data_IF_487035327866
#
_entry.id   IF_487035327866
#
_cell.length_a   1.000
_cell.length_b   1.000
_cell.length_c   1.000
_cell.angle_alpha   90.00
_cell.angle_beta   90.00
_cell.angle_gamma   90.00
#
_symmetry.space_group_name_H-M   'P 1'
#
loop_
_entity.id
_entity.type
_entity.pdbx_description
1 polymer ?
#
# COMPACT_ATOMS: atom_id res chain seq x y z
N UNK A 1 -4.80 27.27 -14.29
CA UNK A 1 -4.78 26.24 -13.19
C UNK A 1 -3.71 27.20 -12.48
N UNK A 2 -4.21 27.48 -11.18
CA UNK A 2 -3.54 28.01 -9.94
C UNK A 2 -2.30 26.76 -9.29
N UNK A 3 -0.89 27.77 -9.19
CA UNK A 3 -0.14 26.36 -8.17
C UNK A 3 -0.06 25.90 -7.42
N UNK A 4 -1.33 25.71 -6.81
CA UNK A 4 -1.35 24.46 -5.56
C UNK A 4 -2.42 23.11 -6.28
N UNK A 5 -3.03 23.86 -7.34
CA UNK A 5 -4.20 22.59 -8.43
C UNK A 5 -2.74 21.83 -8.99
N UNK A 6 -1.70 22.80 -9.51
CA UNK A 6 -0.71 22.00 -10.29
C UNK A 6 -0.29 21.22 -9.71
N UNK A 7 0.09 21.36 -8.38
CA UNK A 7 0.88 20.41 -7.57
C UNK A 7 0.63 19.39 -7.16
N UNK A 8 -1.18 19.56 -7.30
CA UNK A 8 -2.08 18.56 -6.72
C UNK A 8 -2.06 17.32 -7.66
N UNK A 9 -2.07 17.73 -9.34
CA UNK A 9 -2.00 17.31 -10.36
C UNK A 9 -0.71 16.55 -10.57
N UNK A 10 0.25 16.94 -10.22
CA UNK A 10 1.50 16.53 -10.22
C UNK A 10 1.89 15.28 -9.42
N UNK A 11 1.35 15.54 -8.13
CA UNK A 11 1.22 14.91 -6.97
C UNK A 11 0.21 13.49 -6.99
N UNK A 12 -0.92 13.48 -8.14
CA UNK A 12 -1.45 12.23 -8.39
C UNK A 12 -1.02 11.92 -9.57
N UNK A 13 -0.46 12.63 -10.57
CA UNK A 13 0.18 11.76 -11.71
C UNK A 13 1.55 10.92 -11.04
N UNK A 14 1.82 11.41 -10.12
CA UNK A 14 3.04 10.51 -9.49
C UNK A 14 2.72 9.69 -8.73
N UNK A 15 1.72 9.60 -8.27
CA UNK A 15 1.17 8.24 -7.35
C UNK A 15 0.40 7.33 -8.44
N UNK A 16 -0.24 7.90 -9.20
CA UNK A 16 -0.50 7.06 -10.31
C UNK A 16 0.02 6.40 -11.20
N UNK A 17 1.50 6.98 -11.81
CA UNK A 17 2.61 6.22 -12.36
C UNK A 17 3.38 4.94 -11.65
N UNK A 18 3.71 5.74 -10.51
CA UNK A 18 3.95 4.48 -9.18
C UNK A 18 3.57 3.66 -8.60
N UNK A 19 2.38 3.61 -8.84
CA UNK A 19 1.41 2.40 -8.51
C UNK A 19 1.52 1.08 -9.98
N UNK A 20 0.72 2.15 -10.81
CA UNK A 20 0.93 1.62 -12.23
C UNK A 20 2.07 0.64 -12.57
N UNK A 21 2.99 1.11 -12.33
CA UNK A 21 4.32 0.37 -12.36
C UNK A 21 4.32 -0.48 -11.57
N UNK A 22 4.50 -0.78 -10.66
CA UNK A 22 4.47 -1.70 -9.63
C UNK A 22 3.40 -2.79 -9.59
N UNK A 23 2.49 -2.00 -9.71
CA UNK A 23 1.48 -3.03 -9.51
C UNK A 23 1.28 -3.82 -10.80
N UNK A 24 1.68 -3.68 -12.13
CA UNK A 24 2.35 -4.22 -12.92
C UNK A 24 3.28 -5.47 -12.82
N UNK A 25 3.87 -5.10 -11.81
CA UNK A 25 5.44 -5.63 -11.61
C UNK A 25 5.14 -7.01 -10.90
N UNK A 26 3.96 -6.39 -9.94
CA UNK A 26 3.71 -7.40 -9.02
C UNK A 26 2.72 -8.78 -9.80
N UNK A 27 1.86 -8.07 -10.42
CA UNK A 27 1.11 -9.02 -11.23
C UNK A 27 2.07 -9.56 -11.99
N UNK A 28 2.94 -9.41 -12.50
CA UNK A 28 4.43 -10.27 -13.61
C UNK A 28 4.90 -11.41 -12.56
N UNK A 29 4.75 -11.22 -11.37
CA UNK A 29 5.20 -11.82 -9.96
C UNK A 29 4.00 -12.67 -9.83
N UNK A 30 2.87 -12.97 -10.32
CA UNK A 30 1.89 -13.72 -9.66
C UNK A 30 1.59 -13.29 -8.62
N UNK A 31 1.48 -12.22 -8.18
CA UNK A 31 1.40 -11.72 -6.55
C UNK A 31 0.11 -10.74 -7.22
N UNK A 32 -1.33 -11.54 -7.33
CA UNK A 32 -2.39 -10.86 -7.54
C UNK A 32 -3.19 -9.65 -6.48
N UNK A 33 -2.59 -9.87 -5.35
CA UNK A 33 -3.31 -9.21 -4.35
C UNK A 33 -2.87 -8.04 -4.02
N UNK A 34 -1.41 -7.94 -4.50
CA UNK A 34 -0.19 -6.67 -4.25
C UNK A 34 -0.25 -6.10 -5.55
N UNK A 35 -0.72 -6.47 -6.49
CA UNK A 35 -0.95 -6.42 -8.26
C UNK A 35 -1.74 -5.65 -8.37
N UNK A 36 -3.20 -6.60 -8.13
CA UNK A 36 -4.53 -5.27 -8.07
C UNK A 36 -4.81 -4.36 -7.36
N UNK A 37 -4.52 -4.18 -6.14
CA UNK A 37 -4.72 -3.18 -4.90
C UNK A 37 -3.82 -2.30 -5.33
N UNK A 38 -2.62 -2.07 -6.12
CA UNK A 38 -2.05 -0.83 -6.29
C UNK A 38 -2.44 -0.59 -8.21
N UNK A 39 -3.34 -1.23 -8.45
CA UNK A 39 -3.63 -1.01 -9.80
C UNK A 39 -5.60 -0.42 -9.70
N UNK A 40 -6.26 -0.54 -8.68
CA UNK A 40 -7.30 -0.08 -7.72
C UNK A 40 -6.57 1.67 -7.35
N UNK A 41 -5.39 1.62 -6.71
CA UNK A 41 -4.55 3.00 -6.08
C UNK A 41 -4.61 3.56 -7.59
N UNK A 42 -4.12 3.19 -8.61
CA UNK A 42 -3.70 3.56 -9.90
C UNK A 42 -5.09 4.48 -10.57
N UNK A 43 -6.33 3.35 -10.66
CA UNK A 43 -6.97 3.94 -11.07
C UNK A 43 -7.70 5.17 -9.94
N UNK A 44 -7.94 4.78 -9.05
CA UNK A 44 -8.20 6.23 -7.72
C UNK A 44 -7.25 7.75 -7.88
N UNK A 45 -5.86 7.29 -8.00
CA UNK A 45 -5.23 8.44 -7.97
C UNK A 45 -5.64 9.36 -9.72
N UNK A 46 -5.55 8.35 -10.65
CA UNK A 46 -6.20 8.67 -12.01
C UNK A 46 -7.36 9.85 -11.80
N UNK A 47 -8.40 9.50 -11.26
CA UNK A 47 -9.72 10.17 -11.29
C UNK A 47 -9.23 11.20 -10.16
N UNK A 48 -8.59 10.51 -9.21
CA UNK A 48 -8.18 12.53 -8.74
C UNK A 48 -7.29 13.09 -9.34
N UNK A 49 -6.63 12.89 -10.43
CA UNK A 49 -5.78 13.77 -11.38
C UNK A 49 -6.72 14.25 -12.29
N UNK A 50 -8.33 13.85 -12.77
CA UNK A 50 -8.81 14.06 -13.53
C UNK A 50 -10.30 14.97 -12.87
N UNK A 51 -9.99 14.95 -11.44
CA UNK A 51 -10.84 16.00 -10.78
C UNK A 51 -9.95 17.12 -10.51
N UNK A 52 -9.03 17.08 -10.13
CA UNK A 52 -8.59 18.09 -9.54
C UNK A 52 -7.90 19.06 -10.55
N UNK A 53 -7.32 18.62 -12.03
CA UNK A 53 -7.46 19.18 -13.53
C UNK A 53 -9.09 19.93 -14.02
N UNK A 54 -10.13 19.21 -14.00
CA UNK A 54 -11.36 19.73 -14.28
C UNK A 54 -12.48 20.32 -13.60
N UNK A 55 -12.64 19.68 -12.90
CA UNK A 55 -13.70 19.56 -12.04
C UNK A 55 -14.90 18.18 -11.84
N UNK A 56 -14.53 17.44 -12.43
CA UNK A 56 -15.50 16.33 -12.64
C UNK A 56 -15.75 15.85 -11.77
N UNK A 57 -16.76 15.98 -11.16
CA UNK A 57 -17.53 15.40 -9.85
C UNK A 57 -17.52 14.24 -9.53
N UNK A 58 -18.16 13.32 -10.91
CA UNK A 58 -18.08 11.82 -11.00
C UNK A 58 -16.50 11.04 -10.46
N UNK A 59 -15.95 12.03 -11.17
CA UNK A 59 -14.09 11.52 -11.50
C UNK A 59 -13.72 11.60 -9.39
N UNK A 60 -14.13 12.73 -8.98
CA UNK A 60 -13.95 12.59 -7.57
C UNK A 60 -14.60 11.41 -6.67
N UNK A 61 -15.86 11.12 -7.17
CA UNK A 61 -16.44 10.32 -5.95
C UNK A 61 -15.96 8.98 -6.83
N UNK A 62 -15.47 8.42 -7.48
CA UNK A 62 -14.55 7.08 -7.88
C UNK A 62 -13.51 7.37 -7.13
N UNK A 63 -12.54 8.32 -7.27
CA UNK A 63 -11.17 8.60 -6.66
C UNK A 63 -11.83 7.90 -4.44
N UNK A 64 -12.83 9.15 -4.56
CA UNK A 64 -13.11 9.01 -3.20
C UNK A 64 -13.00 7.23 -2.27
N UNK A 65 -14.05 6.69 -3.61
CA UNK A 65 -14.38 5.51 -2.96
C UNK A 65 -13.20 4.39 -2.86
N UNK A 66 -12.33 4.59 -3.78
CA UNK A 66 -11.46 3.83 -3.83
C UNK A 66 -10.45 3.48 -3.13
N UNK A 67 -10.24 5.20 -2.89
CA UNK A 67 -9.45 5.53 -1.52
C UNK A 67 -9.57 4.91 -0.48
N UNK A 68 -10.83 5.47 -0.22
CA UNK A 68 -12.10 4.72 0.83
C UNK A 68 -11.53 2.95 0.81
N UNK A 69 -11.62 2.35 0.04
CA UNK A 69 -11.35 0.97 0.14
C UNK A 69 -9.76 0.42 0.51
N UNK A 70 -8.74 1.11 -0.32
CA UNK A 70 -7.53 0.84 0.11
C UNK A 70 -6.96 1.09 1.67
N UNK A 71 -7.52 2.33 2.24
CA UNK A 71 -7.13 2.65 3.38
C UNK A 71 -8.14 1.29 4.66
N UNK A 72 -9.20 1.41 3.84
CA UNK A 72 -10.29 0.48 4.86
C UNK A 72 -10.14 -1.17 4.90
N UNK A 73 -9.51 -1.58 3.67
CA UNK A 73 -9.46 -2.77 3.46
C UNK A 73 -8.02 -3.34 2.67
N UNK A 74 -8.36 -2.53 1.70
CA UNK A 74 -6.95 -3.13 0.65
C UNK A 74 -6.03 -3.03 0.89
N UNK A 75 -5.14 -1.92 1.79
CA UNK A 75 -4.06 -2.05 2.22
C UNK A 75 -3.69 -3.11 3.88
N UNK A 76 -4.78 -2.74 4.55
CA UNK A 76 -3.97 -3.53 5.69
C UNK A 76 -4.44 -4.90 5.62
N UNK A 77 -5.53 -5.65 4.96
CA UNK A 77 -5.66 -6.98 4.69
C UNK A 77 -5.34 -7.58 3.37
N UNK A 78 -5.80 -7.09 2.30
CA UNK A 78 -5.44 -7.69 1.00
C UNK A 78 -4.24 -7.17 0.99
N UNK A 79 -3.21 -6.21 1.11
CA UNK A 79 -1.76 -6.02 0.34
C UNK A 79 -1.09 -6.44 1.78
N UNK A 80 -1.71 -6.94 3.26
CA UNK A 80 -0.90 -7.93 4.52
C UNK A 80 -1.03 -9.16 3.85
N UNK A 81 -1.68 -9.85 3.07
CA UNK A 81 -2.15 -11.14 2.71
C UNK A 81 -1.04 -11.44 1.44
N UNK A 82 -0.81 -10.48 0.60
CA UNK A 82 -0.14 -10.34 -0.58
C UNK A 82 1.53 -10.34 -0.09
N UNK A 83 1.87 -9.92 0.86
CA UNK A 83 3.03 -9.65 2.03
C UNK A 83 3.27 -11.13 2.60
N UNK A 84 2.14 -11.46 2.86
CA UNK A 84 2.59 -13.11 3.69
C UNK A 84 3.16 -14.02 2.11
N UNK A 85 3.10 -13.71 1.24
CA UNK A 85 3.91 -14.49 0.61
C UNK A 85 5.33 -14.74 0.34
N UNK A 86 5.34 -13.78 0.75
CA UNK A 86 7.13 -13.69 1.60
C UNK A 86 7.36 -13.81 2.73
N UNK A 87 6.52 -13.43 3.77
CA UNK A 87 7.00 -13.72 5.18
C UNK A 87 6.47 -14.79 5.37
N UNK A 88 5.42 -15.42 5.04
CA UNK A 88 5.18 -16.53 5.59
C UNK A 88 5.07 -17.57 4.46
N UNK A 89 5.21 -17.65 3.30
CA UNK A 89 5.14 -18.43 2.34
C UNK A 89 3.35 -19.33 1.58
N UNK A 90 2.46 -17.78 2.23
CA UNK A 90 1.28 -17.97 1.76
C UNK A 90 1.07 -17.58 0.53
N UNK A 91 0.57 -19.03 -0.22
CA UNK A 91 0.24 -18.82 -1.62
C UNK A 91 -1.56 -18.78 -1.66
N UNK A 92 -2.33 -17.90 -1.88
CA UNK A 92 -3.42 -17.80 -2.42
C UNK A 92 -3.99 -18.34 -3.53
N UNK A 93 -5.08 -18.93 -3.27
CA UNK A 93 -5.97 -19.52 -4.75
C UNK A 93 -6.19 -18.39 -5.21
N UNK A 94 -6.87 -18.44 -7.01
CA UNK A 94 -7.33 -17.46 -7.20
C UNK A 94 -9.27 -16.95 -6.85
N UNK A 95 -9.27 -18.42 -6.59
CA UNK A 95 -11.28 -18.03 -5.38
C UNK A 95 -10.40 -16.98 -4.19
N UNK A 96 -9.95 -17.71 -3.43
CA UNK A 96 -9.56 -16.87 -2.77
C UNK A 96 -9.13 -15.16 -2.44
N UNK A 97 -8.17 -15.01 -3.66
CA UNK A 97 -8.12 -13.11 -3.73
C UNK A 97 -9.22 -12.83 -4.35
N UNK A 98 -10.00 -13.75 -5.45
CA UNK A 98 -11.45 -12.99 -5.82
C UNK A 98 -12.69 -12.82 -4.63
N UNK A 99 -12.69 -14.31 -3.72
CA UNK A 99 -13.41 -13.54 -2.58
C UNK A 99 -12.56 -12.68 -1.55
N UNK A 100 -11.62 -12.24 -1.04
CA UNK A 100 -11.07 -11.31 -0.13
C UNK A 100 -11.21 -10.06 -1.04
N UNK A 101 -10.92 -9.52 -2.48
CA UNK A 101 -11.39 -8.61 -2.92
C UNK A 101 -12.92 -7.86 -3.18
N UNK A 102 -13.68 -9.03 -2.97
CA UNK A 102 -15.28 -9.00 -2.84
C UNK A 102 -15.66 -8.74 -1.49
N UNK A 103 -15.39 -9.26 -0.60
CA UNK A 103 -15.69 -8.94 0.97
C UNK A 103 -15.26 -7.51 1.26
N UNK A 104 -13.37 -6.83 0.80
CA UNK A 104 -13.36 -6.13 0.99
C UNK A 104 -14.18 -4.86 0.33
N UNK A 105 -14.84 -5.19 -1.11
CA UNK A 105 -15.22 -3.88 -1.39
C UNK A 105 -17.00 -4.04 -0.87
N UNK A 106 -17.29 -5.14 -0.46
CA UNK A 106 -18.65 -5.14 0.29
C UNK A 106 -18.31 -4.74 1.67
N UNK A 107 -17.38 -4.47 2.22
CA UNK A 107 -17.05 -4.02 3.24
C UNK A 107 -17.19 -2.57 3.37
N UNK A 108 -16.42 -1.84 1.81
CA UNK A 108 -16.12 -0.56 1.99
C UNK A 108 -17.38 -0.36 1.29
N UNK A 109 -18.47 -0.94 0.79
CA UNK A 109 -20.00 0.12 0.75
C UNK A 109 -20.56 -0.01 1.55
N UNK A 110 -20.69 -0.93 3.26
CA UNK A 110 -21.09 -0.74 4.19
C UNK A 110 -20.66 0.58 4.57
N UNK A 111 -18.96 0.71 4.89
CA UNK A 111 -18.48 1.76 5.38
C UNK A 111 -18.77 3.05 4.85
N UNK A 112 -18.35 3.24 3.63
CA UNK A 112 -18.89 4.36 2.73
C UNK A 112 -20.68 4.77 3.14
N UNK A 113 -21.40 3.73 2.84
CA UNK A 113 -22.76 4.12 2.49
C UNK A 113 -23.66 3.94 3.48
N UNK A 114 -23.02 3.57 4.98
CA UNK A 114 -23.69 3.68 6.02
C UNK A 114 -23.77 5.22 6.74
N UNK A 115 -25.01 5.81 7.04
CA UNK A 115 -24.72 7.31 7.33
C UNK A 115 -24.73 6.87 9.37
N UNK A 116 -25.07 6.09 9.85
CA UNK A 116 -24.16 5.97 11.04
C UNK A 116 -22.53 5.11 11.27
N UNK A 117 -22.20 4.88 10.39
CA UNK A 117 -20.90 4.94 10.57
C UNK A 117 -19.57 6.56 10.11
N UNK A 118 -19.95 7.18 9.58
CA UNK A 118 -19.81 8.46 9.55
C UNK A 118 -18.78 9.16 10.92
N UNK A 119 -19.28 8.60 11.99
CA UNK A 119 -18.00 9.52 12.90
C UNK A 119 -17.75 8.53 13.42
N UNK A 120 -17.63 6.61 13.01
CA UNK A 120 -16.67 6.23 13.46
C UNK A 120 -15.51 6.25 12.46
N UNK A 121 -16.10 6.26 11.19
CA UNK A 121 -14.97 6.29 9.86
C UNK A 121 -13.34 6.97 10.09
N UNK A 122 -13.19 7.72 10.57
CA UNK A 122 -12.05 8.36 11.24
C UNK A 122 -11.20 7.11 11.78
N UNK A 123 -11.86 7.43 12.92
CA UNK A 123 -11.22 5.92 14.20
C UNK A 123 -10.99 4.89 13.08
N UNK A 124 -11.53 4.29 12.37
CA UNK A 124 -11.44 3.05 12.08
C UNK A 124 -10.32 3.17 11.01
N UNK A 125 -10.21 4.14 10.25
CA UNK A 125 -8.89 4.47 8.98
C UNK A 125 -7.98 4.28 10.19
N UNK A 126 -7.55 4.83 10.96
CA UNK A 126 -6.52 5.27 11.88
C UNK A 126 -6.31 3.80 12.73
N UNK A 127 -7.23 3.01 12.94
CA UNK A 127 -6.94 1.48 13.67
C UNK A 127 -6.59 0.92 12.46
N UNK A 128 -7.22 0.58 11.43
CA UNK A 128 -6.78 -0.45 10.25
C UNK A 128 -5.51 -0.19 9.88
N UNK A 129 -5.10 1.41 9.82
CA UNK A 129 -3.83 1.74 9.10
C UNK A 129 -2.37 1.12 10.46
N UNK A 130 -3.40 1.67 12.12
CA UNK A 130 -2.20 0.96 13.00
C UNK A 130 -1.94 -0.32 12.61
N UNK A 131 -3.14 -1.34 12.71
CA UNK A 131 -3.12 -2.58 12.42
C UNK A 131 -2.11 -3.69 11.08
N UNK A 132 -2.59 -2.43 10.19
CA UNK A 132 -1.29 -2.65 8.97
C UNK A 132 0.37 -1.95 9.44
N UNK A 133 0.42 -0.98 10.89
CA UNK A 133 1.92 -0.81 10.63
C UNK A 133 2.64 -1.57 11.71
N UNK A 134 1.79 -2.34 12.53
CA UNK A 134 2.15 -3.66 13.24
C UNK A 134 2.40 -4.83 12.44
N UNK A 135 2.26 -4.97 11.44
CA UNK A 135 1.95 -6.20 9.99
C UNK A 135 4.09 -5.74 9.54
N UNK A 136 3.34 -4.55 9.19
CA UNK A 136 5.01 -3.80 8.73
C UNK A 136 6.31 -3.73 9.59
N UNK A 137 5.86 -3.55 10.96
CA UNK A 137 7.42 -3.50 11.66
C UNK A 137 8.02 -4.90 11.74
N UNK A 138 6.93 -5.59 11.77
CA UNK A 138 6.96 -7.41 11.48
C UNK A 138 7.86 -7.52 10.17
N UNK A 139 7.59 -7.17 9.13
CA UNK A 139 8.44 -7.44 7.82
C UNK A 139 9.53 -6.52 8.30
N UNK A 140 9.53 -5.49 8.19
CA UNK A 140 10.76 -4.67 8.70
C UNK A 140 11.76 -5.59 9.85
N UNK A 141 11.23 -6.23 10.47
CA UNK A 141 12.24 -7.25 11.87
C UNK A 141 12.58 -8.45 10.43
N UNK A 142 11.48 -9.08 9.59
CA UNK A 142 11.92 -9.97 8.86
C UNK A 142 13.32 -9.07 7.56
N UNK A 143 12.99 -8.09 7.16
CA UNK A 143 14.39 -7.87 6.27
C UNK A 143 15.62 -7.62 6.49
N UNK A 144 15.81 -7.46 8.32
CA UNK A 144 16.62 -7.17 8.87
C UNK A 144 16.87 -8.24 9.15
N UNK A 145 16.36 -9.61 10.16
CA UNK A 145 16.76 -10.57 9.65
C UNK A 145 17.82 -11.19 8.98
N UNK A 146 16.85 -11.09 7.57
CA UNK A 146 17.54 -11.12 6.49
C UNK A 146 19.04 -10.62 5.93
N UNK A 147 19.27 -9.71 6.81
CA UNK A 147 20.48 -8.72 6.09
C UNK A 147 20.54 -7.71 5.25
N UNK A 148 18.82 -7.45 5.43
CA UNK A 148 18.62 -5.83 4.20
C UNK A 148 18.49 -4.55 5.31
N UNK A 149 19.17 -4.34 5.35
CA UNK A 149 19.53 -2.95 6.23
C UNK A 149 18.85 -1.90 5.56
N UNK A 150 19.43 -1.62 3.84
CA UNK A 150 18.72 -0.20 3.32
C UNK A 150 16.83 -0.46 3.34
N UNK A 151 16.64 -1.56 2.94
CA UNK A 151 15.12 -1.78 2.73
C UNK A 151 14.28 -1.73 4.27
N UNK A 152 14.86 -2.01 4.99
CA UNK A 152 14.42 -2.45 6.36
C UNK A 152 14.54 -1.07 6.67
N UNK A 153 15.24 -0.16 6.50
CA UNK A 153 14.97 1.63 6.74
C UNK A 153 14.13 1.78 5.81
N UNK A 154 13.84 2.10 4.65
CA UNK A 154 12.84 2.73 3.48
C UNK A 154 11.81 2.21 4.16
N UNK A 155 11.51 1.17 3.91
CA UNK A 155 9.97 0.55 4.76
C UNK A 155 9.96 1.22 6.28
N UNK A 156 10.75 1.73 6.66
CA UNK A 156 10.58 2.05 8.27
C UNK A 156 10.28 3.43 8.11
N UNK A 157 11.07 3.99 7.16
CA UNK A 157 10.26 5.55 6.69
C UNK A 157 8.80 5.71 6.25
N UNK A 158 8.58 4.47 5.27
CA UNK A 158 7.63 4.13 4.66
C UNK A 158 6.26 4.66 5.65
N UNK A 159 6.54 3.36 6.48
CA UNK A 159 5.50 2.96 7.69
C UNK A 159 5.38 4.13 8.57
N UNK A 160 6.33 5.38 9.32
CA UNK A 160 6.20 6.16 10.59
C UNK A 160 5.41 7.27 9.05
N UNK A 161 6.02 7.47 8.20
CA UNK A 161 5.53 8.65 7.35
C UNK A 161 3.56 8.34 6.62
N UNK A 162 3.43 7.50 6.07
CA UNK A 162 2.20 6.97 6.24
C UNK A 162 1.31 7.15 7.39
N UNK A 163 2.06 6.69 8.60
CA UNK A 163 1.27 6.46 9.64
C UNK A 163 1.05 7.60 10.45
N UNK A 164 1.75 9.03 10.55
CA UNK A 164 1.54 10.27 10.53
C UNK A 164 0.77 10.88 9.66
N UNK A 165 0.46 10.23 8.36
CA UNK A 165 -0.33 11.14 7.12
C UNK A 165 -1.98 10.01 8.04
N UNK A 166 -2.09 9.03 8.26
CA UNK A 166 -3.55 8.39 8.40
C UNK A 166 -4.14 9.23 9.83
N UNK A 167 -3.02 9.56 11.19
CA UNK A 167 -3.21 10.64 11.93
C UNK A 167 -3.92 11.42 11.52
N UNK A 168 -3.29 12.59 10.47
CA UNK A 168 -3.51 13.56 10.19
C UNK A 168 -4.76 13.85 9.63
N UNK A 169 -4.67 13.22 8.54
CA UNK A 169 -5.81 13.06 7.61
C UNK A 169 -7.52 13.70 8.32
N UNK A 170 -7.31 12.79 9.77
CA UNK A 170 -8.86 13.28 10.00
C UNK A 170 -8.54 13.91 11.40
N UNK A 171 -7.50 13.81 11.86
CA UNK A 171 -7.89 14.01 12.95
C UNK A 171 -6.59 15.78 13.57
N UNK A 172 -5.90 15.72 12.93
CA UNK A 172 -4.99 16.78 12.80
C UNK A 172 -5.09 17.77 11.80
N UNK A 173 -5.60 18.57 11.47
CA UNK A 173 -5.76 19.97 10.62
C UNK A 173 -4.24 20.57 10.38
N UNK A 174 -3.69 20.46 8.94
CA UNK A 174 -2.54 21.28 8.92
C UNK A 174 -2.65 23.06 8.89
N UNK A 175 -2.12 23.69 9.79
CA UNK A 175 -2.51 25.22 9.32
C UNK A 175 -2.03 25.64 8.40
N UNK A 176 -2.93 26.32 7.73
CA UNK A 176 -2.89 26.84 6.46
C UNK A 176 -3.08 25.91 5.14
N UNK A 177 -3.45 24.85 5.46
CA UNK A 177 -3.64 23.67 4.72
C UNK A 177 -4.40 24.32 3.43
N UNK A 178 -5.55 25.25 3.52
CA UNK A 178 -6.47 25.32 2.33
C UNK A 178 -5.57 26.55 1.19
N UNK A 179 -4.30 26.98 1.84
CA UNK A 179 -3.35 28.13 0.84
C UNK A 179 -2.32 27.33 0.87
N UNK A 180 -1.56 26.17 1.22
CA UNK A 180 0.02 25.80 0.80
C UNK A 180 -0.08 25.22 -0.09
N UNK A 181 0.73 25.54 -1.29
CA UNK A 181 0.71 24.89 -2.16
C UNK A 181 1.79 23.70 -2.51
N UNK A 182 2.60 23.59 -1.40
CA UNK A 182 3.59 22.24 -0.74
C UNK A 182 3.14 21.69 0.33
N UNK A 183 3.03 21.91 1.25
CA UNK A 183 2.43 21.88 2.98
C UNK A 183 1.31 21.76 2.70
N UNK A 184 0.59 20.81 2.03
CA UNK A 184 -0.79 20.36 1.95
C UNK A 184 -1.03 18.84 1.88
N UNK A 185 -2.15 18.79 3.24
CA UNK A 185 -2.20 17.34 3.36
C UNK A 185 -2.42 16.20 1.94
N UNK A 186 -3.22 16.43 0.98
CA UNK A 186 -3.13 16.28 -0.46
C UNK A 186 -1.68 15.61 -0.76
N UNK A 187 -1.04 16.55 -1.37
CA UNK A 187 -0.01 16.94 -1.70
C UNK A 187 1.00 15.52 -1.15
N UNK A 188 1.29 15.88 0.48
CA UNK A 188 1.98 14.97 1.73
C UNK A 188 1.45 13.58 1.25
N UNK A 189 -0.18 13.29 1.09
CA UNK A 189 -0.48 11.88 1.36
C UNK A 189 0.26 11.33 -0.04
N UNK A 190 -0.05 11.98 -1.21
CA UNK A 190 0.25 11.06 -2.69
C UNK A 190 1.72 10.63 -2.72
N UNK A 191 2.37 11.34 -2.32
CA UNK A 191 3.69 11.72 -2.34
C UNK A 191 4.55 10.44 -1.24
N UNK A 192 3.92 10.59 -0.40
CA UNK A 192 3.89 9.25 0.75
C UNK A 192 3.41 8.00 -0.01
N UNK A 193 2.39 8.03 -0.52
CA UNK A 193 1.99 6.84 -0.60
C UNK A 193 2.31 5.72 -2.26
N UNK A 194 3.10 7.22 -2.71
CA UNK A 194 4.15 7.03 -3.89
C UNK A 194 5.40 6.33 -3.73
N UNK A 195 6.01 6.59 -2.09
CA UNK A 195 6.93 5.89 -1.68
C UNK A 195 6.80 5.00 -1.20
N UNK A 196 5.66 4.55 -0.31
CA UNK A 196 5.28 3.46 0.57
C UNK A 196 5.17 2.42 -1.17
N UNK A 197 4.50 2.53 -2.23
CA UNK A 197 4.69 1.36 -3.17
C UNK A 197 6.08 1.24 -3.56
N UNK A 198 6.78 1.89 -4.05
CA UNK A 198 8.10 1.76 -4.03
C UNK A 198 8.81 1.11 -3.87
N UNK A 199 8.82 1.50 -2.55
CA UNK A 199 9.59 0.88 -0.93
C UNK A 199 9.35 -0.63 -0.61
N UNK A 200 7.98 -1.17 -0.72
CA UNK A 200 7.28 -1.71 -0.48
C UNK A 200 7.80 -3.39 -1.17
N UNK A 201 7.09 -2.34 -2.78
CA UNK A 201 7.81 -3.23 -4.06
C UNK A 201 9.44 -3.85 -3.80
N UNK A 202 10.90 -3.10 -3.66
CA UNK A 202 11.64 -3.41 -3.62
C UNK A 202 12.25 -4.24 -2.08
N UNK A 203 11.41 -3.97 -1.38
CA UNK A 203 11.75 -4.61 0.29
C UNK A 203 10.73 -6.18 -0.10
N UNK A 204 9.70 -6.36 -0.83
CA UNK A 204 9.32 -7.66 -0.93
C UNK A 204 10.64 -8.39 -1.82
N UNK A 205 10.71 -7.37 -3.03
CA UNK A 205 11.91 -8.15 -3.92
C UNK A 205 12.98 -8.63 -3.36
N UNK A 206 13.67 -8.34 -2.44
CA UNK A 206 14.67 -8.30 -1.74
C UNK A 206 14.68 -9.52 -0.09
N UNK A 207 12.91 -9.44 0.35
CA UNK A 207 13.15 -10.78 0.98
C UNK A 207 12.61 -11.97 0.46
N UNK A 208 12.07 -11.84 -0.80
CA UNK A 208 11.57 -12.77 -2.25
C UNK A 208 12.87 -13.69 -2.24
N UNK A 209 14.13 -12.76 -2.61
CA UNK A 209 15.75 -13.31 -3.24
C UNK A 209 16.59 -13.61 -1.78
N UNK A 210 16.11 -13.08 -0.50
CA UNK A 210 16.54 -14.15 0.27
C UNK A 210 16.00 -15.43 1.28
N UNK A 211 15.38 -15.28 0.79
CA UNK A 211 14.25 -16.55 1.13
C UNK A 211 14.56 -17.77 0.62
N UNK A 212 14.75 -17.43 -0.89
CA UNK A 212 15.55 -18.52 -2.17
C UNK A 212 16.80 -19.23 -2.00
N UNK A 213 17.57 -17.98 -1.37
CA UNK A 213 19.02 -18.79 -1.39
C UNK A 213 19.28 -19.44 -0.02
N UNK A 214 18.61 -18.76 1.15
CA UNK A 214 18.39 -19.54 2.19
C UNK A 214 18.21 -21.14 1.71
N UNK A 215 16.96 -21.33 1.90
CA UNK A 215 16.69 -22.33 0.60
C UNK A 215 17.00 -23.41 0.09
N UNK A 216 18.41 -22.83 -0.93
CA UNK A 216 19.32 -23.45 -1.77
C UNK A 216 20.62 -23.64 -1.09
N UNK A 217 21.10 -23.02 0.04
CA UNK A 217 21.65 -23.80 1.30
C UNK A 217 21.15 -24.87 2.14
N UNK A 218 20.00 -25.08 2.06
CA UNK A 218 19.42 -25.94 2.89
C UNK A 218 19.37 -27.25 1.97
N UNK A 219 19.93 -27.26 1.04
CA UNK A 219 19.97 -28.96 0.05
C UNK A 219 21.36 -29.53 0.36
N UNK A 220 21.53 -30.64 1.15
CA UNK A 220 23.12 -31.52 1.26
C UNK A 220 23.57 -31.26 0.12
N UNK A 221 24.48 -30.74 0.38
CA UNK A 221 25.57 -30.81 -0.63
C UNK A 221 26.41 -32.32 -1.12
N UNK A 222 26.24 -32.73 -2.23
CA UNK A 222 26.74 -33.86 -2.50
C UNK A 222 27.98 -34.44 -2.21
N UNK A 223 28.77 -33.62 -1.36
CA UNK A 223 29.71 -33.93 -0.36
C UNK A 223 29.49 -34.39 1.17
N UNK A 224 28.00 -34.24 1.28
CA UNK A 224 27.37 -34.49 3.01
C UNK A 224 26.84 -35.96 2.53
N UNK A 225 26.33 -36.34 1.67
CA UNK A 225 25.98 -37.54 1.24
C UNK A 225 27.05 -38.55 1.77
N UNK A 226 28.72 -38.77 0.96
CA UNK A 226 29.52 -39.53 1.60
C UNK A 226 29.67 -39.63 2.60
N UNK A 227 29.51 -38.61 3.67
CA UNK A 227 29.71 -38.57 4.74
C UNK A 227 28.59 -39.79 5.85
N UNK A 228 27.40 -39.90 5.37
CA UNK A 228 26.38 -40.72 5.98
C UNK A 228 26.17 -41.98 5.63
N UNK A 229 27.33 -42.54 4.25
CA UNK A 229 27.34 -44.07 4.04
C UNK A 229 28.24 -44.33 4.38
#
# INVERSE_FOLDING_TARGET
MDQRTFVLCLASALLATTTCIYGWKFVKKRNYLLGIEWLIVTVSSTNALIYFATGFEISGLVSHVLDAFSRGFGMPIVAVAGLMAVTHGYKPSARQDVALFGMSFAGTAVLVGAGFMAKVLPYFYVAMWALLSIYLAYFVRRLLAAGQLFHAVTTTVALVASQAIACIYDFYPIPGDAHNVVFNFFVLALVTWSYVTVSLYYAYCALERANRTDRVGDVPSARDRHRLA
#
